data_IF_661337021976
#
_entry.id   IF_661337021976
#
_cell.length_a   1.000
_cell.length_b   1.000
_cell.length_c   1.000
_cell.angle_alpha   90.00
_cell.angle_beta   90.00
_cell.angle_gamma   90.00
#
_symmetry.space_group_name_H-M   'P 1'
#
loop_
_entity.id
_entity.type
_entity.pdbx_description
1 polymer ?
#
# COMPACT_ATOMS: atom_id res chain seq x y z
N UNK A 1 -13.83 0.55 -9.22
CA UNK A 1 -13.65 -0.78 -10.01
C UNK A 1 -15.32 -1.46 -9.36
N UNK A 2 -15.00 -2.56 -9.82
CA UNK A 2 -16.32 -3.16 -10.41
C UNK A 2 -17.15 -2.66 -11.11
N UNK A 3 -18.47 -3.06 -11.40
CA UNK A 3 -19.49 -3.06 -12.23
C UNK A 3 -19.64 -1.42 -12.04
N UNK A 4 -18.88 -0.30 -12.25
CA UNK A 4 -18.66 1.10 -13.00
C UNK A 4 -18.41 1.18 -14.74
N UNK A 5 -19.13 2.01 -14.85
CA UNK A 5 -19.12 1.85 -16.74
C UNK A 5 -18.55 3.22 -16.86
N UNK A 6 -17.25 3.44 -17.18
CA UNK A 6 -16.74 4.46 -18.11
C UNK A 6 -17.07 4.73 -18.83
N UNK A 7 -17.72 6.07 -19.67
CA UNK A 7 -18.05 6.59 -20.67
C UNK A 7 -17.60 6.88 -21.95
N UNK A 8 -15.74 7.27 -21.62
CA UNK A 8 -14.95 7.43 -22.01
C UNK A 8 -14.53 6.74 -22.63
N UNK A 9 -14.89 5.16 -22.42
CA UNK A 9 -14.06 4.05 -23.21
C UNK A 9 -14.81 3.79 -24.64
N UNK A 10 -13.91 3.83 -25.78
CA UNK A 10 -14.98 3.41 -26.85
C UNK A 10 -14.14 2.01 -27.70
N UNK A 11 -15.17 1.49 -28.58
CA UNK A 11 -16.61 1.04 -27.74
C UNK A 11 -16.66 0.16 -26.83
N UNK A 12 -18.27 0.89 -26.21
CA UNK A 12 -18.67 0.17 -24.90
C UNK A 12 -18.82 -1.23 -24.95
N UNK A 13 -18.65 -2.20 -23.96
CA UNK A 13 -18.89 -3.06 -23.69
C UNK A 13 -19.70 -3.90 -22.46
N UNK A 14 -20.51 -3.80 -21.88
CA UNK A 14 -21.70 -3.86 -20.56
C UNK A 14 -21.49 -4.78 -20.46
N UNK A 15 -21.88 -6.39 -20.90
CA UNK A 15 -21.60 -7.60 -20.53
C UNK A 15 -20.06 -7.88 -19.84
N UNK A 16 -19.13 -7.43 -20.19
CA UNK A 16 -17.53 -7.20 -19.60
C UNK A 16 -17.71 -6.64 -18.53
N UNK A 17 -18.39 -5.06 -18.06
CA UNK A 17 -18.52 -4.31 -16.82
C UNK A 17 -19.11 -5.39 -16.41
N UNK A 18 -20.27 -6.00 -16.52
CA UNK A 18 -21.37 -6.66 -15.51
C UNK A 18 -20.35 -7.98 -14.50
N UNK A 19 -19.70 -8.68 -15.75
CA UNK A 19 -18.53 -9.53 -14.91
C UNK A 19 -17.52 -9.21 -14.35
N UNK A 20 -17.12 -7.71 -13.73
CA UNK A 20 -16.56 -7.42 -13.40
C UNK A 20 -16.17 -7.74 -11.82
N UNK A 21 -15.24 -8.80 -11.24
CA UNK A 21 -15.20 -9.00 -10.23
C UNK A 21 -14.40 -7.54 -9.05
N UNK A 22 -15.68 -7.35 -8.18
CA UNK A 22 -15.05 -6.45 -7.22
C UNK A 22 -13.35 -7.18 -6.45
N UNK A 23 -12.70 -5.82 -5.58
CA UNK A 23 -11.37 -6.22 -4.83
C UNK A 23 -11.94 -5.78 -3.48
N UNK A 24 -11.00 -7.05 -2.63
CA UNK A 24 -11.61 -6.79 -1.51
C UNK A 24 -11.46 -6.12 -0.64
N UNK A 25 -10.33 -5.72 -1.46
CA UNK A 25 -9.89 -4.13 -0.44
C UNK A 25 -9.74 -3.04 -1.67
N UNK A 26 -9.77 -2.34 -1.45
CA UNK A 26 -9.23 -0.72 -2.47
C UNK A 26 -8.12 0.02 -1.48
N UNK A 27 -7.01 0.72 -1.96
CA UNK A 27 -5.84 1.47 -1.45
C UNK A 27 -6.09 3.09 -2.14
N UNK A 28 -7.60 3.04 -2.65
CA UNK A 28 -7.65 4.56 -3.26
C UNK A 28 -6.35 4.22 -4.65
N UNK A 29 -7.12 5.28 -5.84
CA UNK A 29 -6.17 5.75 -6.92
C UNK A 29 -4.70 6.30 -7.23
N UNK A 30 -3.87 6.17 -7.58
CA UNK A 30 -2.89 6.20 -8.18
C UNK A 30 -1.62 6.16 -6.61
N UNK A 31 -1.60 5.83 -5.69
CA UNK A 31 -1.07 5.56 -4.40
C UNK A 31 0.59 4.40 -5.00
N UNK A 32 0.53 3.67 -6.63
CA UNK A 32 1.33 3.02 -7.04
C UNK A 32 1.85 2.18 -5.59
N UNK A 33 0.85 1.14 -5.62
CA UNK A 33 0.85 -0.14 -4.58
C UNK A 33 2.17 -1.31 -5.22
N UNK A 34 3.68 -1.25 -5.01
CA UNK A 34 4.46 -2.33 -5.47
C UNK A 34 5.28 -3.20 -4.82
N UNK A 35 5.11 -3.27 -3.57
CA UNK A 35 5.27 -4.62 -2.30
C UNK A 35 4.13 -4.75 -1.77
N UNK A 36 4.03 -6.04 -0.88
CA UNK A 36 3.33 -6.71 -0.25
C UNK A 36 3.38 -7.32 0.43
N UNK A 37 3.73 -7.46 1.74
CA UNK A 37 3.93 -8.83 2.70
C UNK A 37 3.11 -8.65 3.77
N UNK A 38 2.29 -10.12 4.01
CA UNK A 38 1.65 -10.46 5.37
C UNK A 38 2.81 -10.33 6.26
N UNK A 39 1.89 -10.09 7.60
CA UNK A 39 2.47 -10.01 8.75
C UNK A 39 2.46 -11.30 9.36
N UNK A 40 3.51 -11.08 10.72
CA UNK A 40 3.54 -12.55 11.60
C UNK A 40 3.22 -11.63 13.13
N UNK A 41 3.23 -12.64 14.36
CA UNK A 41 2.94 -12.26 15.52
C UNK A 41 4.44 -11.69 15.81
N UNK A 42 5.36 -11.61 15.55
CA UNK A 42 6.80 -11.19 16.10
C UNK A 42 6.68 -9.73 15.61
N UNK A 43 5.86 -9.39 14.34
CA UNK A 43 5.53 -7.49 14.67
C UNK A 43 4.97 -6.99 15.42
N UNK A 44 4.13 -8.07 16.71
CA UNK A 44 3.43 -8.15 17.94
C UNK A 44 2.06 -7.00 18.01
N UNK A 45 1.24 -7.04 18.73
CA UNK A 45 0.09 -7.03 18.48
C UNK A 45 -0.55 -6.39 17.94
N UNK A 46 -0.50 -5.25 17.85
CA UNK A 46 -0.62 -4.03 16.85
C UNK A 46 -0.46 -4.03 15.12
N UNK A 47 0.19 -4.96 14.71
CA UNK A 47 0.83 -5.24 13.58
C UNK A 47 0.67 -6.49 13.24
N UNK A 48 0.44 -7.86 14.10
CA UNK A 48 0.19 -9.21 14.44
C UNK A 48 -0.11 -9.92 13.10
N UNK A 49 -1.19 -9.46 13.16
CA UNK A 49 -2.28 -9.78 11.41
C UNK A 49 -2.87 -8.94 10.93
N UNK A 50 -1.94 -8.83 9.58
CA UNK A 50 -2.32 -8.70 8.43
C UNK A 50 -1.46 -7.90 7.56
N UNK A 51 -1.37 -6.94 6.35
CA UNK A 51 -0.47 -6.90 5.54
C UNK A 51 0.19 -5.24 5.70
N UNK A 52 1.43 -5.45 5.31
CA UNK A 52 2.30 -4.27 4.97
C UNK A 52 2.28 -4.29 3.47
N UNK A 53 1.97 -2.83 2.83
CA UNK A 53 1.99 -2.58 1.29
C UNK A 53 2.79 -1.12 1.60
N UNK A 54 4.11 -1.51 0.57
CA UNK A 54 4.75 -0.11 0.15
C UNK A 54 4.17 0.56 -1.03
N UNK A 55 3.73 2.23 -1.02
CA UNK A 55 3.24 2.80 -1.62
C UNK A 55 4.23 3.63 -2.28
N UNK A 56 4.33 3.69 -3.52
CA UNK A 56 5.54 4.17 -4.15
C UNK A 56 5.16 5.70 -4.63
N UNK A 57 4.03 6.41 -4.82
CA UNK A 57 3.71 7.49 -5.02
C UNK A 57 3.10 8.03 -5.98
N UNK A 58 2.13 8.62 -6.35
CA UNK A 58 1.55 9.48 -7.77
C UNK A 58 2.26 9.97 -8.24
N UNK A 59 2.28 9.66 -9.36
CA UNK A 59 2.84 10.24 -10.96
C UNK A 59 1.84 11.63 -11.75
N UNK A 60 0.60 10.95 -11.56
CA UNK A 60 -0.17 11.32 -12.16
C UNK A 60 -1.56 12.00 -11.43
N UNK A 61 -1.39 13.05 -10.51
CA UNK A 61 -2.44 13.48 -9.73
C UNK A 61 -2.06 14.73 -9.44
N UNK A 62 -3.21 15.81 -9.28
CA UNK A 62 -2.61 17.46 -9.11
C UNK A 62 -1.75 17.49 -7.52
N UNK A 63 -3.05 16.47 -6.78
CA UNK A 63 -2.35 15.97 -4.86
C UNK A 63 -1.66 14.88 -5.06
N UNK A 64 -0.44 14.79 -4.50
CA UNK A 64 -0.24 13.84 -4.73
C UNK A 64 -0.44 12.38 -3.71
N UNK A 65 -0.62 11.50 -3.75
CA UNK A 65 -0.96 10.37 -2.74
C UNK A 65 -0.03 8.86 -2.55
N UNK A 66 0.14 8.13 -1.69
CA UNK A 66 1.06 7.31 -1.24
C UNK A 66 2.26 7.89 -0.80
N UNK A 67 3.75 7.16 -1.42
CA UNK A 67 4.81 7.82 -0.63
C UNK A 67 4.90 7.46 0.54
N UNK A 68 4.31 6.05 0.72
CA UNK A 68 4.64 5.94 2.30
C UNK A 68 4.33 3.89 2.25
N UNK A 69 4.91 3.47 3.85
CA UNK A 69 4.05 2.26 4.03
C UNK A 69 3.15 2.11 4.47
N UNK A 70 1.76 1.31 4.31
CA UNK A 70 0.81 1.49 5.46
C UNK A 70 0.54 -0.37 5.57
N UNK A 71 -0.14 -0.30 6.66
CA UNK A 71 -0.81 -1.38 7.40
C UNK A 71 -2.39 -1.88 7.40
N UNK A 72 -2.57 -2.96 6.46
CA UNK A 72 -4.04 -3.02 6.62
C UNK A 72 -4.24 -4.33 7.54
N UNK A 73 -5.12 -4.08 8.59
CA UNK A 73 -5.37 -4.58 9.64
C UNK A 73 -5.90 -6.40 9.14
N UNK A 74 -6.07 -7.22 9.44
CA UNK A 74 -6.79 -8.64 8.85
C UNK A 74 -7.65 -9.31 10.11
N UNK A 75 -8.93 -9.49 10.30
CA UNK A 75 -9.45 -10.60 10.90
C UNK A 75 -10.45 -11.59 10.16
N UNK A 76 -9.96 -12.85 10.72
CA UNK A 76 -10.66 -14.33 9.83
C UNK A 76 -10.04 -14.13 8.60
N UNK A 77 -9.15 -14.01 8.01
CA UNK A 77 -8.12 -14.09 6.82
C UNK A 77 -8.85 -13.43 6.03
N UNK A 78 -9.56 -12.26 6.27
CA UNK A 78 -9.92 -10.96 5.45
C UNK A 78 -9.43 -9.60 6.15
N UNK A 79 -9.24 -8.23 5.02
CA UNK A 79 -9.11 -7.10 5.54
C UNK A 79 -10.23 -6.41 6.65
N UNK A 80 -9.96 -5.97 7.66
CA UNK A 80 -10.79 -5.63 8.89
C UNK A 80 -10.64 -4.14 9.39
N UNK A 81 -10.64 -3.29 8.60
CA UNK A 81 -10.61 -1.60 8.80
C UNK A 81 -9.84 -0.94 7.52
N UNK A 82 -9.51 0.26 8.11
CA UNK A 82 -8.88 1.38 7.50
C UNK A 82 -7.72 1.14 7.25
N UNK A 83 -6.28 1.44 6.59
CA UNK A 83 -5.59 1.42 6.37
C UNK A 83 -4.80 2.50 7.71
N UNK A 84 -3.34 1.38 8.30
CA UNK A 84 -3.01 2.16 9.50
C UNK A 84 -1.42 3.07 8.48
N UNK A 85 -1.20 4.30 8.36
CA UNK A 85 0.45 4.71 7.84
C UNK A 85 1.49 4.03 9.27
N UNK A 86 2.08 3.42 8.06
CA UNK A 86 3.37 2.69 9.13
C UNK A 86 4.83 3.37 8.85
N UNK A 87 4.98 3.82 7.79
CA UNK A 87 6.22 4.53 7.55
C UNK A 87 6.07 5.76 6.51
N UNK A 88 5.92 7.19 7.49
CA UNK A 88 5.45 8.38 6.47
C UNK A 88 6.70 9.19 6.09
N UNK A 89 6.73 10.13 5.50
CA UNK A 89 7.77 11.09 5.75
C UNK A 89 8.96 11.38 4.20
N UNK A 90 8.03 10.22 3.23
CA UNK A 90 9.08 9.98 2.09
C UNK A 90 8.78 11.31 0.90
N UNK A 91 8.02 11.65 1.68
CA UNK A 91 7.40 13.12 0.55
C UNK A 91 6.95 14.43 1.72
N UNK A 92 7.52 15.33 2.01
CA UNK A 92 7.77 16.25 2.83
C UNK A 92 6.81 17.34 2.67
N UNK A 93 6.23 18.28 3.21
CA UNK A 93 5.06 18.85 2.89
C UNK A 93 5.86 20.41 2.46
N UNK A 94 7.02 20.03 1.67
CA UNK A 94 7.57 21.45 1.43
C UNK A 94 7.60 20.69 -0.15
N UNK A 95 6.43 19.70 -0.54
CA UNK A 95 6.18 18.92 -1.68
C UNK A 95 7.40 18.11 -2.31
N UNK A 96 8.43 17.90 -1.03
CA UNK A 96 9.77 17.55 -2.43
C UNK A 96 9.89 16.26 -1.79
N UNK A 97 9.61 14.74 -2.66
CA UNK A 97 10.11 13.37 -2.47
C UNK A 97 11.22 13.45 -2.09
N UNK A 98 11.66 12.66 -0.79
CA UNK A 98 12.87 11.94 -0.51
C UNK A 98 13.27 10.25 -0.60
N UNK A 99 12.19 10.18 -0.94
CA UNK A 99 12.17 8.10 -1.15
C UNK A 99 10.81 7.57 -1.39
N UNK A 100 11.01 6.60 -2.47
CA UNK A 100 9.38 6.00 -2.48
C UNK A 100 9.49 4.61 -2.34
N UNK A 101 8.58 4.20 -1.76
CA UNK A 101 8.68 2.75 -0.96
C UNK A 101 8.40 1.61 -2.53
N UNK A 102 9.02 0.35 -2.70
CA UNK A 102 8.73 -0.37 -3.14
C UNK A 102 8.33 -1.70 -2.72
N UNK A 103 9.22 -2.26 -2.69
CA UNK A 103 9.24 -3.82 -1.75
C UNK A 103 9.26 -3.84 -0.41
N UNK A 104 8.28 -4.23 0.35
CA UNK A 104 8.73 -4.79 1.91
C UNK A 104 8.55 -6.17 1.87
N UNK A 105 9.09 -6.28 3.09
CA UNK A 105 9.23 -7.87 3.35
C UNK A 105 9.16 -7.55 5.44
N UNK A 106 8.57 -8.78 5.70
CA UNK A 106 8.69 -8.98 7.33
C UNK A 106 9.98 -10.13 8.09
N UNK A 107 10.61 -9.44 8.20
CA UNK A 107 11.80 -10.72 8.43
C UNK A 107 11.10 -11.16 10.07
N UNK A 108 12.08 -12.45 10.00
CA UNK A 108 11.39 -13.59 11.35
C UNK A 108 11.84 -13.19 12.71
N UNK A 109 12.57 -11.93 13.05
CA UNK A 109 12.43 -11.05 14.33
C UNK A 109 11.52 -10.29 14.24
N UNK A 110 10.45 -9.77 13.56
CA UNK A 110 9.64 -8.81 13.80
C UNK A 110 10.45 -7.34 13.45
N UNK A 111 10.44 -7.19 12.38
CA UNK A 111 11.03 -6.09 11.39
C UNK A 111 10.58 -5.74 10.20
N UNK A 112 10.45 -4.62 10.11
CA UNK A 112 10.08 -4.44 8.39
C UNK A 112 10.85 -4.03 7.45
N UNK A 113 11.75 -4.82 6.60
CA UNK A 113 12.70 -4.12 5.37
C UNK A 113 11.41 -3.78 4.48
N UNK A 114 12.49 -2.56 3.85
CA UNK A 114 11.42 -1.64 3.27
C UNK A 114 12.91 -0.97 2.00
N UNK A 115 12.42 -1.46 0.94
CA UNK A 115 13.26 -0.86 0.00
C UNK A 115 12.83 -0.08 -0.69
N UNK A 116 13.72 1.09 -1.31
CA UNK A 116 13.44 2.91 -1.51
C UNK A 116 14.24 3.29 -2.57
N UNK A 117 13.92 3.06 -3.94
CA UNK A 117 14.33 3.05 -5.44
C UNK A 117 15.14 4.40 -5.50
N UNK A 118 14.19 5.59 -4.89
CA UNK A 118 14.46 7.08 -5.04
C UNK A 118 15.52 7.46 -4.56
N UNK A 119 15.64 7.03 -3.23
CA UNK A 119 16.73 7.14 -1.60
C UNK A 119 18.14 6.18 -2.60
N UNK A 120 17.69 5.23 -2.93
CA UNK A 120 18.63 4.12 -3.08
C UNK A 120 18.99 3.28 -1.71
N UNK A 121 17.85 3.19 -0.75
CA UNK A 121 18.51 2.91 0.56
C UNK A 121 16.87 1.68 0.85
N UNK A 122 18.07 1.22 1.68
CA UNK A 122 17.17 -0.11 2.47
C UNK A 122 16.96 -0.09 3.85
N UNK A 123 15.61 0.40 4.48
CA UNK A 123 15.23 0.61 5.49
C UNK A 123 14.89 -0.80 6.46
N UNK A 124 15.31 -1.17 7.67
CA UNK A 124 15.16 -1.71 8.56
C UNK A 124 14.47 -1.29 9.70
N UNK A 125 12.99 -1.36 10.00
CA UNK A 125 12.03 -0.71 11.10
C UNK A 125 11.76 -1.88 11.92
N UNK A 126 12.42 -1.44 12.84
CA UNK A 126 12.23 -2.51 14.70
C UNK A 126 11.52 -1.56 15.46
N UNK A 127 10.52 -2.55 15.91
CA UNK A 127 10.11 -1.88 17.34
C UNK A 127 11.79 -1.65 18.54
N UNK A 128 11.01 -0.55 19.22
CA UNK A 128 11.95 -0.04 20.28
C UNK A 128 11.78 -1.30 21.08
N UNK A 129 12.94 -1.44 21.58
CA UNK A 129 12.85 -2.82 23.10
C UNK A 129 12.22 -2.16 24.42
#
# INVERSE_FOLDING_TARGET
>A
WGQNVDTRAQPQNPAKVAAAIKPDYSLGSHVAALGVSFSIPAMGDKFADGVFVGEHGSWNRDNPVGYKVIFVPFSNGRPAGEPVDFATGFRGADGKTRGRPVGVTVDPKGALIIADDLANTVWRVTRNK
#
